data_IF_608163826156
#
_entry.id   IF_608163826156
#
_cell.length_a   1.000
_cell.length_b   1.000
_cell.length_c   1.000
_cell.angle_alpha   90.00
_cell.angle_beta   90.00
_cell.angle_gamma   90.00
#
_symmetry.space_group_name_H-M   'P 1'
#
loop_
_entity.id
_entity.type
_entity.pdbx_description
1 polymer ?
#
# COMPACT_ATOMS: atom_id res chain seq x y z
N UNK A 1 -1.48 16.10 14.24
CA UNK A 1 -0.48 15.61 13.29
C UNK A 1 -1.21 15.45 11.88
N UNK A 2 -0.82 16.46 10.88
CA UNK A 2 -1.58 15.56 9.64
C UNK A 2 -0.94 14.66 8.98
N UNK A 3 -2.51 13.74 8.65
CA UNK A 3 -2.63 12.46 8.41
C UNK A 3 -1.97 12.82 7.13
N UNK A 4 -0.82 12.34 6.74
CA UNK A 4 -0.08 12.37 5.19
C UNK A 4 -0.75 11.49 4.58
N UNK A 5 -1.92 11.95 3.49
CA UNK A 5 -2.58 10.75 2.71
C UNK A 5 -1.59 9.84 1.64
N UNK A 6 -1.21 8.78 1.90
CA UNK A 6 -0.20 8.31 0.59
C UNK A 6 -1.07 8.14 -0.42
N UNK A 7 -1.13 8.36 -1.23
CA UNK A 7 -1.66 7.95 -2.35
C UNK A 7 -1.72 6.83 -3.32
N UNK A 8 -3.33 6.75 -3.63
CA UNK A 8 -3.22 5.51 -4.00
C UNK A 8 -2.58 4.41 -5.62
N UNK A 9 -1.69 5.48 -6.29
CA UNK A 9 -0.83 4.72 -6.81
C UNK A 9 0.62 4.59 -5.72
N UNK A 10 1.06 4.59 -4.83
CA UNK A 10 1.74 4.45 -3.93
C UNK A 10 1.59 3.02 -3.53
N UNK A 11 0.04 2.91 -2.66
CA UNK A 11 -0.15 2.07 -2.34
C UNK A 11 -0.14 0.73 -3.03
N UNK A 12 -0.38 0.62 -4.28
CA UNK A 12 -0.53 -0.22 -5.32
C UNK A 12 1.16 -0.94 -5.24
N UNK A 13 1.95 0.28 -5.42
CA UNK A 13 3.72 0.01 -5.60
C UNK A 13 4.17 -0.89 -4.13
N UNK A 14 3.36 -0.82 -3.38
CA UNK A 14 3.64 -1.01 -1.95
C UNK A 14 3.27 -2.69 -1.73
N UNK A 15 2.07 -2.86 -2.12
CA UNK A 15 1.54 -3.90 -2.44
C UNK A 15 2.17 -4.94 -2.87
N UNK A 16 2.58 -4.55 -4.40
CA UNK A 16 3.46 -5.23 -5.42
C UNK A 16 4.87 -5.64 -4.78
N UNK A 17 5.51 -4.77 -4.32
CA UNK A 17 6.55 -4.62 -3.24
C UNK A 17 6.56 -5.97 -2.42
N UNK A 18 5.44 -5.52 -1.25
CA UNK A 18 5.73 -7.00 -0.65
C UNK A 18 5.04 -8.63 -1.09
N UNK A 19 4.44 -8.25 -2.61
CA UNK A 19 4.01 -9.94 -3.19
C UNK A 19 5.53 -10.28 -3.81
N UNK A 20 6.48 -9.10 -4.49
CA UNK A 20 7.71 -9.98 -4.51
C UNK A 20 8.81 -9.92 -3.92
N UNK A 21 8.29 -10.69 -2.63
CA UNK A 21 8.85 -10.97 -1.13
C UNK A 21 9.62 -10.16 0.06
N UNK A 22 9.23 -8.71 -0.70
CA UNK A 22 10.02 -7.88 0.20
C UNK A 22 9.40 -7.63 1.79
N UNK A 23 9.83 -7.66 2.98
CA UNK A 23 9.56 -7.71 4.10
C UNK A 23 8.65 -6.70 4.56
N UNK A 24 7.02 -6.37 5.48
CA UNK A 24 6.60 -5.94 5.67
C UNK A 24 6.99 -4.59 6.30
N UNK A 25 8.45 -5.32 7.22
CA UNK A 25 9.14 -4.53 8.09
C UNK A 25 9.96 -3.31 7.37
N UNK A 26 10.63 -3.87 5.89
CA UNK A 26 11.64 -3.22 5.21
C UNK A 26 10.32 -2.13 4.54
N UNK A 27 9.18 -2.38 3.78
CA UNK A 27 8.37 -1.20 3.16
C UNK A 27 7.74 0.10 4.48
N UNK A 28 7.89 -0.45 5.81
CA UNK A 28 7.19 0.29 6.78
C UNK A 28 8.15 1.26 7.15
N UNK A 29 9.84 1.08 7.04
CA UNK A 29 10.54 1.87 7.12
C UNK A 29 11.01 2.91 5.62
N UNK A 30 10.97 2.05 4.79
CA UNK A 30 10.58 2.95 3.74
C UNK A 30 9.93 3.88 3.30
N UNK A 31 8.66 3.50 3.55
CA UNK A 31 7.58 4.27 3.45
C UNK A 31 6.89 4.96 4.44
N UNK A 32 7.44 4.83 5.62
CA UNK A 32 6.48 5.24 7.01
C UNK A 32 5.09 4.56 7.23
N UNK A 33 4.67 3.94 6.83
CA UNK A 33 3.25 2.90 7.12
C UNK A 33 3.69 2.49 8.63
N UNK A 34 2.56 1.36 9.36
CA UNK A 34 2.12 0.81 10.18
C UNK A 34 1.81 -0.72 9.14
N UNK A 35 2.16 -2.21 10.32
CA UNK A 35 1.94 -3.23 9.66
C UNK A 35 0.08 -3.09 9.24
N UNK A 36 -0.50 -2.41 10.33
CA UNK A 36 -2.04 -2.37 10.26
C UNK A 36 -2.49 -1.66 8.91
N UNK A 37 -1.61 -0.85 8.93
CA UNK A 37 -1.91 0.42 7.38
C UNK A 37 -1.77 -0.85 6.31
N UNK A 38 -0.93 -1.81 6.16
CA UNK A 38 -0.78 -2.49 4.94
C UNK A 38 -1.41 -3.95 4.76
N UNK A 39 -2.11 -4.35 6.25
CA UNK A 39 -3.14 -4.83 6.10
C UNK A 39 -4.88 -4.43 5.58
N UNK A 40 -4.66 -3.16 5.87
CA UNK A 40 -6.50 -2.45 5.23
C UNK A 40 -5.54 -2.04 3.87
N UNK A 41 -5.25 -1.65 3.54
CA UNK A 41 -4.59 -1.43 2.19
C UNK A 41 -4.65 -2.64 1.13
N UNK A 42 -4.23 -3.79 1.93
CA UNK A 42 -4.34 -5.28 1.32
C UNK A 42 -6.23 -5.76 1.35
N UNK A 43 -6.97 -5.64 2.41
CA UNK A 43 -8.59 -5.85 2.27
C UNK A 43 -9.27 -4.99 1.50
N UNK A 44 -8.47 -3.36 0.91
CA UNK A 44 -8.98 -2.30 0.35
C UNK A 44 -8.66 -2.71 -1.22
N UNK A 45 -7.36 -3.04 -1.54
CA UNK A 45 -6.89 -2.92 -2.72
C UNK A 45 -6.16 -4.21 -3.31
N UNK A 46 -6.23 -5.16 -2.45
CA UNK A 46 -5.59 -6.13 -2.67
C UNK A 46 -5.96 -7.09 -3.69
N UNK A 47 -7.43 -7.44 -4.01
CA UNK A 47 -7.93 -7.55 -5.39
C UNK A 47 -8.25 -6.81 -6.07
N UNK A 48 -7.91 -5.49 -6.53
CA UNK A 48 -7.78 -4.60 -7.08
C UNK A 48 -6.84 -5.07 -8.00
N UNK A 49 -6.71 -4.73 -9.47
CA UNK A 49 -5.62 -4.12 -10.63
C UNK A 49 -5.44 -2.74 -10.15
N UNK A 50 -3.99 -1.71 -10.31
CA UNK A 50 -4.40 -0.27 -10.65
C UNK A 50 -5.05 0.10 -11.59
N UNK A 51 -5.76 -0.76 -12.89
CA UNK A 51 -6.04 -0.84 -13.95
C UNK A 51 -7.91 -0.23 -13.08
N UNK A 52 -8.47 -1.18 -11.96
CA UNK A 52 -9.84 -1.32 -11.39
C UNK A 52 -10.57 0.11 -10.95
N UNK A 53 -8.73 0.92 -10.26
CA UNK A 53 -9.24 2.01 -9.61
C UNK A 53 -9.58 3.02 -10.57
N UNK A 54 -11.41 3.57 -10.75
CA UNK A 54 -11.48 4.68 -11.34
C UNK A 54 -10.78 6.01 -11.51
N UNK A 55 -10.05 5.91 -12.66
CA UNK A 55 -9.20 7.80 -12.33
C UNK A 55 -10.11 8.57 -12.39
N UNK A 56 -10.69 9.55 -11.57
CA UNK A 56 -11.74 10.51 -10.72
C UNK A 56 -11.18 11.69 -11.63
#
# INVERSE_FOLDING_TARGET
>A
MAKKRVEEPKIFQILKEAESGVTIKELSRKYGFTEQTLYRWRNQYGGLELSDIPKN
#
